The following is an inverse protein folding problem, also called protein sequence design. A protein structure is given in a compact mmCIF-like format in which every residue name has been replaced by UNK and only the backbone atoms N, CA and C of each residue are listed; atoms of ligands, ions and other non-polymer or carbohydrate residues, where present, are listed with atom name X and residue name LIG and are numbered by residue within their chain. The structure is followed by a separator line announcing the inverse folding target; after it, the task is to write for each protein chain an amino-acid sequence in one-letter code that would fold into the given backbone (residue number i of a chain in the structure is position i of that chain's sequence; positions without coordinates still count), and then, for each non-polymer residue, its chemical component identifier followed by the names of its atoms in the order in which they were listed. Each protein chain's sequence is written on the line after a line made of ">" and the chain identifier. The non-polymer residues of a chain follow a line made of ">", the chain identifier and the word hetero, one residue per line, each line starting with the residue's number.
data_IF_197968581785
#
_entry.id   IF_197968581785
#
_cell.length_a   1.000
_cell.length_b   1.000
_cell.length_c   1.000
_cell.angle_alpha   90.00
_cell.angle_beta   90.00
_cell.angle_gamma   90.00
#
_symmetry.space_group_name_H-M   'P 1'
#
loop_
_entity.id
_entity.type
_entity.pdbx_description
1 polymer ?
#
# COMPACT_ATOMS: atom_id res chain seq x y z
N UNK A 1 0.24 -9.03 4.22
CA UNK A 1 1.39 -8.79 4.65
C UNK A 1 2.51 -9.12 3.54
N UNK A 2 3.27 -8.24 3.08
CA UNK A 2 4.29 -8.29 1.89
C UNK A 2 5.98 -8.28 2.49
N UNK A 3 5.60 -7.28 3.41
CA UNK A 3 7.35 -7.51 4.25
C UNK A 3 7.59 -6.65 6.07
N UNK A 4 8.15 -7.24 6.49
CA UNK A 4 8.47 -6.59 7.78
C UNK A 4 9.67 -4.90 7.40
N UNK A 5 8.76 -3.79 7.84
CA UNK A 5 9.98 -2.65 7.47
C UNK A 5 10.64 -2.32 8.23
N UNK A 6 12.18 -2.79 8.37
CA UNK A 6 13.43 -2.28 9.12
C UNK A 6 13.68 -0.72 9.32
N UNK A 7 13.75 0.22 8.93
CA UNK A 7 13.82 1.45 9.22
C UNK A 7 13.66 2.56 7.86
N UNK A 8 13.86 3.78 8.32
CA UNK A 8 13.19 4.93 6.99
C UNK A 8 13.42 4.98 5.80
N UNK A 9 15.06 3.94 5.86
CA UNK A 9 14.92 4.05 3.80
C UNK A 9 13.92 2.77 2.93
N UNK A 10 13.20 2.33 4.31
CA UNK A 10 12.74 0.96 3.78
C UNK A 10 11.26 1.65 3.44
N UNK A 11 10.59 2.53 4.40
CA UNK A 11 9.71 3.20 4.41
C UNK A 11 9.29 4.03 3.02
N UNK A 12 10.85 4.59 2.89
CA UNK A 12 11.14 5.94 1.49
C UNK A 12 10.73 5.27 0.16
N UNK A 13 11.59 3.55 0.28
CA UNK A 13 11.50 3.18 -0.86
C UNK A 13 10.13 2.52 -1.15
N UNK A 14 8.99 2.35 -0.13
CA UNK A 14 7.54 2.04 -0.24
C UNK A 14 7.12 3.50 -0.82
N UNK A 15 6.82 4.06 0.09
CA UNK A 15 6.53 5.70 -0.24
C UNK A 15 6.47 6.04 -1.39
N UNK A 16 7.76 6.17 -1.86
CA UNK A 16 8.40 6.66 -3.66
C UNK A 16 8.01 5.86 -4.21
N UNK A 17 7.55 4.72 -4.21
CA UNK A 17 7.61 3.91 -5.23
C UNK A 17 6.25 3.08 -5.62
N UNK A 18 5.51 3.88 -4.54
CA UNK A 18 3.89 3.04 -4.66
C UNK A 18 3.09 2.88 -5.98
N UNK A 19 3.34 3.32 -6.54
CA UNK A 19 2.70 3.29 -8.28
C UNK A 19 3.64 1.75 -8.99
N UNK A 20 4.87 1.19 -8.76
CA UNK A 20 5.35 0.65 -9.24
C UNK A 20 5.42 -0.34 -8.09
N UNK A 21 5.25 -0.51 -6.99
CA UNK A 21 5.28 -1.76 -6.59
C UNK A 21 3.55 -2.20 -5.27
N UNK A 22 3.04 -0.93 -5.40
CA UNK A 22 1.78 -1.39 -4.86
C UNK A 22 2.01 -0.98 -3.21
N UNK A 23 0.87 -1.15 -2.48
CA UNK A 23 0.77 -1.62 -1.48
C UNK A 23 0.65 0.15 -0.91
N UNK A 24 1.38 -0.20 0.41
CA UNK A 24 0.95 1.24 1.89
C UNK A 24 1.56 0.81 2.76
N UNK A 25 2.33 1.44 3.72
CA UNK A 25 3.22 1.31 4.81
C UNK A 25 2.39 1.90 6.53
N UNK A 26 1.82 1.04 6.55
CA UNK A 26 1.16 0.95 8.19
C UNK A 26 2.23 0.53 9.38
N UNK A 27 1.98 1.89 10.23
CA UNK A 27 2.56 1.32 11.62
C UNK A 27 1.39 0.69 12.97
N UNK A 28 2.06 -0.25 13.53
CA UNK A 28 1.19 -0.62 14.29
C UNK A 28 0.93 0.35 15.78
N UNK A 29 2.03 1.02 15.51
CA UNK A 29 2.34 2.63 16.43
C UNK A 29 3.07 3.43 16.07
N UNK A 30 2.76 4.61 15.67
CA UNK A 30 3.72 6.01 15.83
C UNK A 30 3.41 6.42 17.52
N UNK A 31 4.63 7.15 18.28
CA UNK A 31 4.97 7.79 19.61
C UNK A 31 5.64 8.67 19.07
N UNK A 32 4.99 9.97 19.36
CA UNK A 32 5.51 11.37 18.95
C UNK A 32 6.35 11.17 20.81
N UNK A 33 7.57 12.33 20.81
CA UNK A 33 8.03 12.72 21.47
C UNK A 33 7.15 13.16 23.01
N UNK A 34 5.95 14.51 22.18
CA UNK A 34 4.98 14.90 23.27
C UNK A 34 3.85 13.64 24.10
N UNK A 35 4.61 12.21 23.40
CA UNK A 35 3.98 11.32 24.34
C UNK A 35 2.39 10.78 23.87
N UNK A 36 1.83 11.71 22.40
CA UNK A 36 0.96 10.92 21.79
C UNK A 36 0.75 9.97 21.10
N UNK A 37 0.05 8.57 20.87
CA UNK A 37 0.42 7.59 20.43
C UNK A 37 -1.42 7.41 19.06
N UNK A 38 -0.26 7.14 18.03
CA UNK A 38 -1.22 6.56 17.06
C UNK A 38 -1.19 5.24 16.53
N UNK A 39 -1.88 4.78 16.40
CA UNK A 39 -2.17 3.31 16.58
C UNK A 39 -2.59 3.07 14.98
N UNK A 40 -2.10 1.70 14.55
CA UNK A 40 -2.66 1.76 12.49
C UNK A 40 -2.65 2.95 11.68
N UNK A 41 -1.21 3.86 11.91
CA UNK A 41 -0.91 5.39 11.26
C UNK A 41 -0.39 4.61 10.38
N UNK A 42 -1.08 5.21 8.62
CA UNK A 42 -0.41 4.65 7.32
C UNK A 42 -0.08 6.12 7.34
N UNK A 43 1.70 5.77 6.98
CA UNK A 43 2.66 6.47 6.21
C UNK A 43 2.38 7.10 4.84
N UNK A 44 2.53 8.34 4.55
CA UNK A 44 1.64 8.55 3.21
C UNK A 44 3.09 9.57 2.69
N UNK A 45 3.95 10.08 3.43
CA UNK A 45 4.85 10.53 3.15
C UNK A 45 6.37 10.75 3.64
N UNK A 46 7.74 10.57 3.05
CA UNK A 46 8.91 10.74 4.03
C UNK A 46 9.53 12.06 2.92
N UNK A 47 10.05 12.92 3.55
CA UNK A 47 10.79 13.91 2.72
C UNK A 47 12.26 13.78 3.24
N UNK A 48 12.99 14.32 2.20
CA UNK A 48 13.99 14.08 2.26
C UNK A 48 15.04 15.30 1.54
N UNK A 49 15.71 15.93 2.54
CA UNK A 49 16.73 16.85 2.15
C UNK A 49 18.17 16.31 2.04
N UNK A 50 18.77 16.31 1.30
CA UNK A 50 20.40 15.61 0.41
C UNK A 50 20.04 13.87 1.39
N UNK A 51 21.04 13.10 2.58
CA UNK A 51 21.09 12.00 2.57
C UNK A 51 19.99 12.43 4.01
N UNK A 52 19.29 13.28 4.38
CA UNK A 52 19.17 13.48 5.53
C UNK A 52 17.20 12.92 5.71
N UNK A 53 16.46 12.50 6.56
CA UNK A 53 14.78 12.60 6.85
C UNK A 53 14.82 13.83 7.46
N UNK A 54 13.93 14.79 6.91
CA UNK A 54 13.52 15.81 7.92
C UNK A 54 12.14 15.54 8.05
N UNK A 55 10.81 15.46 7.36
CA UNK A 55 9.57 15.30 7.87
C UNK A 55 9.17 13.76 7.73
N UNK A 56 8.13 13.26 8.66
CA UNK A 56 7.02 12.22 8.30
C UNK A 56 6.06 12.26 8.37
N UNK A 57 5.15 12.18 7.17
CA UNK A 57 3.28 12.62 6.75
C UNK A 57 2.67 11.05 6.96
N UNK A 58 1.98 10.93 7.93
CA UNK A 58 1.49 9.69 8.29
C UNK A 58 -0.43 10.86 8.73
N UNK A 59 -1.38 9.29 8.15
CA UNK A 59 -2.70 9.40 8.57
C UNK A 59 -2.91 8.71 9.94
N UNK A 60 -3.66 9.04 10.81
CA UNK A 60 -4.31 8.12 11.69
C UNK A 60 -5.48 7.76 11.58
N UNK A 61 -5.94 6.84 12.49
CA UNK A 61 -7.48 5.70 12.34
C UNK A 61 -8.02 6.47 11.97
N UNK A 62 -8.44 8.09 13.04
CA UNK A 62 -9.64 9.13 12.55
C UNK A 62 -9.38 9.94 11.27
N UNK A 63 -8.76 9.07 10.67
CA UNK A 63 -8.43 10.06 8.97
C UNK A 63 -8.03 11.45 8.88
N UNK A 64 -7.23 11.48 10.23
CA UNK A 64 -6.30 12.91 10.49
C UNK A 64 -4.99 13.01 9.79
N UNK A 65 -4.94 14.12 9.14
CA UNK A 65 -3.24 13.99 8.39
C UNK A 65 -2.07 14.66 9.47
N UNK A 66 -1.14 14.30 9.36
CA UNK A 66 -0.29 14.63 10.47
C UNK A 66 1.28 15.01 9.71
N UNK A 67 1.70 16.24 9.69
CA UNK A 67 3.11 16.33 9.04
C UNK A 67 3.78 16.47 10.43
N UNK A 68 4.84 15.69 10.79
CA UNK A 68 5.60 16.08 12.05
C UNK A 68 7.29 16.04 11.43
N UNK A 69 8.50 16.48 12.16
CA UNK A 69 9.41 16.51 11.85
C UNK A 69 10.17 15.01 12.74
N UNK A 70 11.33 14.49 11.71
CA UNK A 70 11.60 13.43 12.28
C UNK A 70 11.92 13.22 13.88
N UNK A 71 12.72 14.13 13.92
CA UNK A 71 12.89 14.44 15.96
C UNK A 71 11.93 14.54 16.32
N UNK A 72 10.91 14.80 16.52
CA UNK A 72 9.42 14.60 17.36
C UNK A 72 8.98 12.86 17.07
N UNK A 73 9.49 12.47 16.75
CA UNK A 73 8.99 10.95 16.36
C UNK A 73 10.01 10.47 17.75
N UNK A 74 9.19 9.91 18.32
CA UNK A 74 9.90 8.82 19.44
C UNK A 74 10.28 7.68 19.22
N UNK A 75 9.23 7.15 18.73
CA UNK A 75 9.03 5.14 18.07
C UNK A 75 8.45 5.37 17.13
N UNK A 76 8.42 4.31 16.55
CA UNK A 76 7.64 3.87 15.36
C UNK A 76 7.61 1.98 15.40
N UNK A 77 6.68 1.19 15.59
CA UNK A 77 6.66 0.24 16.07
C UNK A 77 5.69 -0.66 15.09
N UNK A 78 6.69 -1.85 15.02
CA UNK A 78 5.23 -2.74 13.81
C UNK A 78 5.15 -2.14 12.71
N UNK A 79 6.04 -1.55 12.01
CA UNK A 79 5.50 -0.78 10.49
C UNK A 79 5.78 -2.28 9.23
N UNK A 80 4.43 -2.07 8.89
CA UNK A 80 4.38 -3.13 7.69
C UNK A 80 4.16 -2.56 6.19
N UNK A 81 4.91 -3.28 5.08
CA UNK A 81 4.27 -3.16 3.85
C UNK A 81 2.78 -3.94 3.78
N UNK A 82 2.04 -3.42 3.44
CA UNK A 82 0.91 -4.57 3.41
C UNK A 82 0.04 -3.95 2.00
N UNK A 83 -0.66 -4.85 1.30
CA UNK A 83 -1.62 -4.71 0.34
C UNK A 83 -2.59 -3.52 1.12
N UNK A 84 -3.41 -2.83 -0.38
CA UNK A 84 -4.12 -2.20 0.27
C UNK A 84 -5.42 -2.84 0.86
N UNK A 85 -5.91 -3.65 0.40
CA UNK A 85 -7.00 -4.27 1.09
C UNK A 85 -6.49 -5.17 2.72
N UNK A 86 -5.44 -5.04 2.57
CA UNK A 86 -4.99 -5.74 4.29
C UNK A 86 -4.77 -4.32 5.61
N UNK A 87 -4.85 -3.05 5.01
CA UNK A 87 -4.86 -2.38 5.62
C UNK A 87 -6.04 -2.15 6.96
N UNK A 88 -5.50 -1.60 7.98
CA UNK A 88 -6.44 -1.61 9.33
C UNK A 88 -6.72 -0.38 9.44
N UNK A 89 -6.27 0.46 9.04
CA UNK A 89 -6.80 1.64 8.91
C UNK A 89 -7.68 1.87 7.38
N UNK A 90 -8.82 1.81 8.66
CA UNK A 90 -10.36 1.53 7.35
C UNK A 90 -10.42 2.87 6.41
N UNK A 91 -9.82 3.84 7.24
CA UNK A 91 -9.97 5.31 6.20
C UNK A 91 -9.18 5.53 4.67
N UNK A 92 -7.66 5.10 5.41
CA UNK A 92 -6.83 4.85 4.36
C UNK A 92 -7.15 3.62 3.42
N UNK A 93 -7.90 2.86 3.91
CA UNK A 93 -7.93 1.22 3.69
C UNK A 93 -8.87 1.95 2.25
N UNK A 94 -9.80 3.00 2.47
CA UNK A 94 -11.25 3.09 1.68
C UNK A 94 -10.45 4.21 0.43
N UNK A 95 -9.68 5.14 1.22
CA UNK A 95 -9.11 6.63 -0.03
C UNK A 95 -8.41 5.62 -1.21
N UNK A 96 -6.97 4.85 -0.78
CA UNK A 96 -6.25 4.24 -1.18
C UNK A 96 -7.05 2.98 -2.01
N UNK A 97 -7.84 2.09 -1.62
CA UNK A 97 -8.97 1.36 -2.22
C UNK A 97 -9.81 2.34 -3.41
N UNK A 98 -10.11 3.28 -3.32
CA UNK A 98 -10.86 4.43 -4.49
C UNK A 98 -9.81 4.37 -5.52
N UNK A 99 -9.07 4.93 -5.00
CA UNK A 99 -7.63 5.74 -5.93
C UNK A 99 -7.31 4.38 -7.13
N UNK A 100 -7.09 2.97 -6.32
CA UNK A 100 -6.22 2.42 -7.02
C UNK A 100 -7.08 1.72 -7.93
N UNK A 101 -8.91 1.38 -7.64
CA UNK A 101 -9.91 1.08 -8.65
C UNK A 101 -9.87 2.16 -9.82
N UNK A 102 -9.90 3.20 -9.20
CA UNK A 102 -10.01 4.37 -10.49
C UNK A 102 -8.69 3.86 -11.41
N UNK A 103 -7.33 3.70 -11.00
CA UNK A 103 -6.24 3.65 -11.78
C UNK A 103 -6.51 1.94 -12.50
N UNK A 104 -6.81 1.18 -12.24
CA UNK A 104 -6.89 -0.47 -12.46
C UNK A 104 -8.30 -0.01 -13.73
N UNK A 105 -9.10 0.11 -13.58
CA UNK A 105 -10.17 0.98 -14.58
C UNK A 105 -9.73 1.66 -16.23
N UNK A 106 -9.00 2.62 -15.38
CA UNK A 106 -8.61 3.47 -16.58
C UNK A 106 -7.07 2.62 -17.73
N UNK A 107 -6.21 1.91 -16.73
CA UNK A 107 -5.35 0.87 -17.60
C UNK A 107 -6.19 0.08 -18.18
N UNK A 108 -7.19 -0.70 -17.80
CA UNK A 108 -8.09 -1.47 -18.90
C UNK A 108 -8.42 -0.71 -19.65
N UNK A 109 -9.28 0.12 -19.96
CA UNK A 109 -9.79 1.10 -20.48
C UNK A 109 -8.99 1.39 -21.56
N UNK A 110 -7.43 2.11 -21.56
CA UNK A 110 -6.48 2.33 -22.41
C UNK A 110 -5.87 1.27 -23.21
N UNK A 111 -5.51 0.47 -22.20
CA UNK A 111 -5.03 -0.87 -22.74
C UNK A 111 -5.96 -1.94 -23.25
N UNK A 112 -7.67 -1.53 -23.94
CA UNK A 112 -8.43 -2.33 -24.46
C UNK A 112 -7.97 -3.55 -25.59
N UNK A 113 -8.10 -4.79 -25.19
CA UNK A 113 -7.32 -5.78 -26.81
C UNK A 113 -5.68 -5.96 -26.53
N UNK A 114 -5.10 -4.90 -25.40
CA UNK A 114 -3.81 -5.40 -25.22
C UNK A 114 -3.53 -6.67 -24.65
N UNK A 115 -2.63 -7.22 -24.92
CA UNK A 115 -2.25 -8.26 -24.19
C UNK A 115 -0.49 -8.25 -23.74
N UNK A 116 0.25 -6.94 -23.60
CA UNK A 116 1.36 -6.17 -23.68
C UNK A 116 1.68 -7.15 -22.36
N UNK A 117 3.02 -7.75 -21.88
CA UNK A 117 3.33 -8.58 -20.42
C UNK A 117 3.42 -7.01 -19.66
N UNK A 118 3.49 -6.39 -20.03
CA UNK A 118 3.58 -5.08 -19.03
C UNK A 118 2.70 -4.01 -18.38
N UNK A 119 1.49 -4.46 -19.36
CA UNK A 119 -0.19 -4.04 -19.10
C UNK A 119 -0.41 -5.33 -17.56
N UNK A 120 -0.44 -6.42 -18.31
CA UNK A 120 -0.72 -8.01 -17.54
C UNK A 120 -0.30 -8.11 -15.67
N UNK A 121 1.52 -7.20 -16.16
CA UNK A 121 2.08 -7.16 -14.60
C UNK A 121 1.49 -5.88 -14.13
N UNK A 122 1.20 -4.80 -14.90
CA UNK A 122 0.60 -3.52 -13.72
C UNK A 122 -1.15 -4.34 -13.03
N UNK A 123 -1.70 -4.63 -14.46
CA UNK A 123 -2.98 -5.12 -13.85
C UNK A 123 -3.34 -6.16 -12.80
N UNK A 124 -2.24 -7.03 -12.69
CA UNK A 124 -2.01 -7.96 -11.97
C UNK A 124 -1.68 -7.35 -10.37
N UNK A 125 -0.42 -6.99 -10.31
CA UNK A 125 -0.32 -5.97 -9.21
C UNK A 125 -1.13 -5.16 -8.45
N UNK A 126 -2.19 -4.02 -9.35
CA UNK A 126 -3.29 -3.56 -9.07
C UNK A 126 -4.39 -4.40 -8.21
N UNK A 127 -4.55 -5.38 -9.04
CA UNK A 127 -6.03 -6.58 -8.43
C UNK A 127 -5.03 -7.03 -7.48
N UNK A 128 -3.95 -7.64 -7.01
CA UNK A 128 -3.65 -8.40 -5.74
C UNK A 128 -3.70 -6.67 -4.75
N UNK A 129 -3.54 -5.46 -5.20
CA UNK A 129 -3.54 -4.67 -3.92
C UNK A 129 -4.58 -4.33 -3.72
N UNK A 130 -6.23 -4.03 -4.31
CA UNK A 130 -7.32 -3.73 -4.36
C UNK A 130 -7.79 -5.66 -3.86
N UNK A 131 -7.48 -6.53 -3.45
CA UNK A 131 -7.98 -7.56 -3.67
C UNK A 131 -9.34 -7.92 -5.18
N UNK A 132 -8.88 -9.56 -5.38
CA UNK A 132 -9.15 -9.65 -6.38
C UNK A 132 -10.46 -10.13 -6.86
N UNK A 133 -11.33 -10.07 -5.61
CA UNK A 133 -12.69 -10.26 -5.78
C UNK A 133 -13.27 -9.19 -6.06
N UNK A 134 -12.69 -7.92 -5.26
CA UNK A 134 -13.45 -6.35 -5.18
C UNK A 134 -13.12 -6.05 -6.70
N UNK A 135 -11.60 -5.71 -7.02
CA UNK A 135 -11.11 -5.80 -8.36
C UNK A 135 -12.14 -6.40 -9.49
N UNK A 136 -12.31 -7.50 -9.73
CA UNK A 136 -13.42 -8.51 -10.64
C UNK A 136 -15.01 -7.53 -10.27
N UNK A 137 -15.24 -7.54 -9.80
CA UNK A 137 -16.68 -6.65 -9.22
C UNK A 137 -16.10 -5.32 -10.30
N UNK A 138 -15.51 -4.67 -10.77
CA UNK A 138 -15.15 -3.53 -11.28
C UNK A 138 -14.43 -3.26 -12.47
N UNK A 139 -14.26 -4.33 -13.12
CA UNK A 139 -13.52 -4.25 -14.45
C UNK A 139 -13.17 -6.15 -14.83
N UNK A 140 -13.43 -6.19 -15.80
CA UNK A 140 -12.96 -7.77 -16.49
C UNK A 140 -11.62 -8.20 -16.45
N UNK A 141 -10.96 -8.88 -15.73
CA UNK A 141 -9.75 -9.62 -15.57
C UNK A 141 -9.23 -11.06 -15.70
N UNK A 142 -10.18 -11.23 -16.92
CA UNK A 142 -10.53 -12.80 -17.86
C UNK A 142 -9.08 -12.66 -18.35
N UNK A 143 -8.19 -11.31 -18.32
CA UNK A 143 -6.58 -12.05 -19.50
C UNK A 143 -5.37 -12.42 -18.32
N UNK A 144 -5.94 -11.95 -17.01
CA UNK A 144 -5.11 -12.31 -15.93
C UNK A 144 -4.57 -13.57 -15.86
N UNK A 145 -3.43 -14.06 -15.52
CA UNK A 145 -3.45 -15.43 -15.16
C UNK A 145 -4.34 -15.64 -14.15
N UNK A 146 -5.53 -17.02 -14.09
CA UNK A 146 -6.54 -17.12 -12.94
C UNK A 146 -5.18 -18.30 -12.15
N UNK A 147 -5.61 -17.18 -10.87
CA UNK A 147 -4.79 -17.96 -9.96
C UNK A 147 -5.56 -18.75 -9.20
N UNK A 148 -5.86 -19.96 -9.83
CA UNK A 148 -6.29 -21.45 -9.20
C UNK A 148 -5.77 -21.54 -7.94
N UNK A 149 -6.16 -21.39 -6.53
CA UNK A 149 -6.05 -21.91 -5.73
C UNK A 149 -4.96 -23.06 -5.84
N UNK A 150 -3.86 -23.11 -5.69
CA UNK A 150 -3.18 -24.60 -5.72
C UNK A 150 -3.57 -25.20 -4.44
N UNK A 151 -4.56 -26.44 -4.89
CA UNK A 151 -5.24 -27.18 -4.25
C UNK A 151 -4.10 -28.23 -4.37
N UNK A 152 -3.18 -28.24 -3.36
CA UNK A 152 -1.99 -28.98 -3.32
C UNK A 152 -2.77 -30.62 -2.98
N UNK A 153 -3.06 -31.31 -3.96
CA UNK A 153 -3.12 -32.48 -3.97
C UNK A 153 -2.51 -33.21 -3.05
N UNK A 154 -2.50 -33.71 -1.86
CA UNK A 154 -1.63 -34.86 -1.17
C UNK A 154 -1.78 -35.65 -1.82
N UNK A 155 -1.57 -36.48 -2.64
CA UNK A 155 -1.47 -38.11 -2.98
C UNK A 155 -1.10 -38.53 -1.53
N UNK A 156 -1.50 -39.42 -0.85
CA UNK A 156 -1.93 -40.15 0.29
C UNK A 156 -1.27 -41.65 -0.31
#
# INVERSE_FOLDING_TARGET
>A
MRYQINGYTDMYTVISNERKIGGAVEAGLIRLRSGEEFANAVLTRLEMSGAQFCSLGFVTEEGKRLIVHINDISMIADAVHVNVCDLRNEVMRAEKMAERLKRLKRLCQLNEGSCTPTFREEALLLAEDIGFDVAREHVDLSFLPQTENARVVRIA
#
